data_IF_752358805554
#
_entry.id   IF_752358805554
#
_cell.length_a   1.000
_cell.length_b   1.000
_cell.length_c   1.000
_cell.angle_alpha   90.00
_cell.angle_beta   90.00
_cell.angle_gamma   90.00
#
_symmetry.space_group_name_H-M   'P 1'
#
loop_
_entity.id
_entity.type
_entity.pdbx_description
1 polymer ?
#
# COMPACT_ATOMS: atom_id res chain seq x y z
N UNK A 1 -28.09 9.05 49.90
CA UNK A 1 -28.64 8.54 50.29
C UNK A 1 -29.80 7.61 49.34
N UNK A 2 -29.53 6.22 49.34
CA UNK A 2 -31.02 5.71 48.69
C UNK A 2 -30.82 5.90 47.34
N UNK A 3 -30.84 5.02 46.25
CA UNK A 3 -30.49 3.62 46.35
C UNK A 3 -30.84 2.82 44.45
N UNK A 4 -29.89 1.91 43.86
CA UNK A 4 -29.79 1.64 42.16
C UNK A 4 -31.13 0.39 42.55
N UNK A 5 -32.12 0.04 41.51
CA UNK A 5 -31.73 -1.22 41.39
C UNK A 5 -30.97 -2.13 40.47
N UNK A 6 -31.37 -3.36 40.14
CA UNK A 6 -29.95 -4.26 39.48
C UNK A 6 -30.64 -5.37 38.61
N UNK A 7 -30.24 -5.75 37.43
CA UNK A 7 -30.84 -6.39 37.06
C UNK A 7 -31.88 -6.73 35.67
N UNK A 8 -31.53 -7.33 34.75
CA UNK A 8 -31.25 -8.97 34.59
C UNK A 8 -30.14 -9.41 33.60
N UNK A 9 -29.71 -10.38 33.55
CA UNK A 9 -29.32 -11.05 32.51
C UNK A 9 -29.74 -12.12 31.97
N UNK A 10 -29.67 -12.49 30.47
CA UNK A 10 -30.50 -13.52 29.98
C UNK A 10 -29.06 -13.60 28.75
N UNK A 11 -28.45 -15.18 29.23
CA UNK A 11 -27.84 -15.87 28.49
C UNK A 11 -28.52 -17.15 28.24
N UNK A 12 -28.48 -17.13 26.59
CA UNK A 12 -28.97 -18.44 25.77
C UNK A 12 -27.61 -18.91 24.87
N UNK A 13 -27.17 -19.97 25.48
CA UNK A 13 -26.20 -21.22 24.99
C UNK A 13 -27.62 -22.00 24.06
N UNK A 14 -27.11 -22.09 22.95
CA UNK A 14 -27.51 -23.43 21.70
C UNK A 14 -26.56 -24.01 20.84
N UNK A 15 -25.79 -25.54 21.39
CA UNK A 15 -26.09 -26.12 21.17
C UNK A 15 -26.37 -26.68 19.85
N UNK A 16 -25.45 -27.44 18.27
CA UNK A 16 -25.99 -27.64 17.27
C UNK A 16 -24.53 -28.38 16.86
N UNK A 17 -24.62 -29.62 17.05
CA UNK A 17 -23.79 -30.64 16.01
C UNK A 17 -23.92 -31.06 15.12
N UNK A 18 -23.67 -30.97 14.21
CA UNK A 18 -23.61 -31.80 12.67
C UNK A 18 -22.68 -32.29 12.04
N UNK A 19 -22.49 -33.59 12.01
CA UNK A 19 -21.42 -34.35 11.79
C UNK A 19 -21.83 -34.96 10.53
N UNK A 20 -20.92 -35.04 9.30
CA UNK A 20 -20.96 -35.29 8.04
C UNK A 20 -19.30 -36.20 7.11
N UNK A 21 -18.71 -36.60 7.48
CA UNK A 21 -17.40 -36.91 6.94
C UNK A 21 -18.17 -37.41 5.79
N UNK A 22 -17.12 -37.34 4.43
CA UNK A 22 -17.09 -37.72 3.31
C UNK A 22 -15.55 -38.06 2.59
N UNK A 23 -14.83 -39.09 2.62
CA UNK A 23 -13.87 -40.36 2.58
C UNK A 23 -14.03 -39.92 0.78
N UNK A 24 -13.21 -39.34 -0.03
CA UNK A 24 -12.93 -39.35 -1.48
C UNK A 24 -11.47 -40.78 -1.61
N UNK A 25 -12.08 -42.02 -2.02
CA UNK A 25 -11.07 -42.66 -2.35
C UNK A 25 -10.23 -42.33 -3.63
N UNK A 26 -9.33 -42.42 -3.76
CA UNK A 26 -8.54 -42.14 -5.60
C UNK A 26 -8.76 -43.46 -6.48
N UNK A 27 -8.47 -42.82 -7.75
CA UNK A 27 -8.03 -43.70 -8.69
C UNK A 27 -7.30 -42.77 -10.16
N UNK A 28 -6.38 -44.19 -10.56
CA UNK A 28 -5.02 -43.71 -11.21
C UNK A 28 -5.24 -43.26 -12.90
N UNK A 29 -3.98 -42.76 -13.24
CA UNK A 29 -3.63 -42.87 -14.78
C UNK A 29 -4.35 -42.47 -15.74
N UNK A 30 -3.38 -41.71 -16.66
CA UNK A 30 -3.05 -41.67 -17.74
C UNK A 30 -1.89 -40.56 -18.26
N UNK A 31 -1.12 -41.42 -19.07
CA UNK A 31 0.18 -40.64 -19.40
C UNK A 31 0.05 -40.04 -20.76
N UNK A 32 0.89 -39.04 -21.17
CA UNK A 32 1.56 -39.33 -22.13
C UNK A 32 3.24 -38.61 -21.98
N UNK A 33 4.00 -39.67 -22.65
CA UNK A 33 5.34 -38.47 -22.80
C UNK A 33 5.17 -37.95 -24.13
N UNK A 34 6.03 -36.99 -24.43
CA UNK A 34 7.73 -37.09 -24.06
C UNK A 34 8.74 -35.57 -24.26
N UNK A 35 9.88 -35.70 -23.51
CA UNK A 35 11.06 -34.60 -24.16
C UNK A 35 12.22 -33.94 -23.38
N UNK A 36 13.18 -34.65 -24.11
CA UNK A 36 14.74 -34.64 -23.57
C UNK A 36 15.01 -33.08 -23.07
N UNK A 37 15.63 -32.72 -21.52
CA UNK A 37 17.42 -32.61 -22.16
C UNK A 37 17.96 -31.57 -20.81
N UNK A 38 18.76 -32.70 -20.39
CA UNK A 38 19.65 -31.98 -18.94
C UNK A 38 20.37 -31.41 -19.61
N UNK A 39 21.65 -30.49 -18.91
CA UNK A 39 22.42 -31.00 -18.15
C UNK A 39 22.70 -30.21 -16.62
N UNK A 40 23.46 -30.64 -15.51
CA UNK A 40 24.29 -30.45 -14.31
C UNK A 40 25.53 -30.72 -14.74
N UNK A 41 26.34 -29.79 -14.56
CA UNK A 41 27.65 -29.71 -13.98
C UNK A 41 28.44 -28.10 -13.79
N UNK A 42 28.67 -28.22 -12.20
CA UNK A 42 29.99 -28.34 -11.60
C UNK A 42 31.05 -26.58 -11.38
N UNK A 43 31.38 -26.53 -10.20
CA UNK A 43 31.95 -25.48 -9.26
C UNK A 43 33.31 -25.41 -10.76
N UNK A 44 34.55 -24.82 -10.53
CA UNK A 44 35.40 -24.50 -9.89
C UNK A 44 36.29 -22.93 -9.96
N UNK A 45 37.06 -22.35 -9.25
CA UNK A 45 37.93 -21.63 -9.44
C UNK A 45 38.85 -21.18 -10.10
N UNK A 46 39.65 -20.11 -10.77
CA UNK A 46 40.86 -19.75 -11.12
C UNK A 46 40.98 -18.45 -11.19
N UNK A 47 42.07 -17.75 -10.54
CA UNK A 47 42.36 -16.48 -10.60
C UNK A 47 43.41 -15.90 -11.96
N UNK A 48 42.88 -14.63 -12.42
CA UNK A 48 44.17 -13.77 -12.34
C UNK A 48 44.38 -12.62 -13.79
N UNK A 49 44.35 -11.41 -13.29
CA UNK A 49 45.25 -9.78 -13.59
C UNK A 49 45.40 -9.87 -15.49
N UNK A 50 45.09 -8.80 -15.81
CA UNK A 50 46.09 -8.24 -16.42
C UNK A 50 44.95 -6.82 -16.73
N UNK A 51 45.75 -5.60 -16.55
CA UNK A 51 45.59 -4.24 -16.21
C UNK A 51 45.42 -3.59 -17.96
N UNK A 52 44.70 -2.53 -18.38
CA UNK A 52 44.81 -0.73 -18.04
C UNK A 52 43.94 -0.08 -18.28
N UNK A 53 43.80 1.02 -18.19
CA UNK A 53 42.74 2.21 -17.90
C UNK A 53 42.30 3.53 -19.21
N UNK A 54 41.91 4.13 -18.56
CA UNK A 54 41.56 5.73 -18.98
C UNK A 54 40.32 5.43 -19.63
N UNK A 55 39.35 7.02 -20.14
CA UNK A 55 39.59 8.12 -19.21
C UNK A 55 38.56 9.11 -18.81
N UNK A 56 39.20 9.93 -17.53
CA UNK A 56 38.36 11.22 -17.37
C UNK A 56 37.49 11.94 -18.42
N UNK A 57 36.45 12.25 -17.48
CA UNK A 57 35.37 13.92 -18.01
C UNK A 57 35.27 14.47 -16.82
N UNK A 58 35.97 15.49 -16.74
CA UNK A 58 35.17 15.96 -15.71
C UNK A 58 34.44 17.20 -16.16
N UNK A 59 33.23 17.28 -15.72
CA UNK A 59 31.74 18.19 -15.72
C UNK A 59 31.49 18.63 -14.48
N UNK A 60 31.52 19.92 -14.01
CA UNK A 60 31.20 20.54 -13.02
C UNK A 60 29.92 20.43 -12.88
N UNK A 61 29.43 20.28 -11.23
CA UNK A 61 28.42 20.49 -11.25
C UNK A 61 27.63 22.11 -11.31
N UNK A 62 27.14 22.54 -12.60
CA UNK A 62 26.74 23.71 -12.35
C UNK A 62 25.28 23.64 -11.98
N UNK A 63 25.22 24.70 -11.24
CA UNK A 63 23.71 24.82 -10.67
C UNK A 63 22.96 25.79 -11.21
N UNK A 64 22.26 25.10 -11.66
CA UNK A 64 21.22 25.32 -12.88
C UNK A 64 19.77 24.42 -12.43
N UNK A 65 18.64 24.71 -11.61
CA UNK A 65 17.82 24.37 -11.51
C UNK A 65 16.55 25.90 -11.20
N UNK A 66 16.83 26.82 -12.01
CA UNK A 66 15.53 27.53 -11.99
C UNK A 66 14.74 27.19 -13.04
N UNK A 67 14.38 26.15 -13.51
CA UNK A 67 12.45 25.72 -14.39
C UNK A 67 11.87 26.35 -13.34
N UNK A 68 11.06 27.91 -13.78
CA UNK A 68 9.87 28.88 -13.73
C UNK A 68 9.33 27.64 -14.79
N UNK A 69 8.60 26.55 -14.78
CA UNK A 69 7.58 25.68 -14.47
C UNK A 69 6.69 26.63 -14.09
N UNK A 70 5.55 27.48 -14.67
CA UNK A 70 4.35 28.26 -14.17
C UNK A 70 3.86 26.79 -14.00
N UNK A 71 3.48 26.34 -12.68
CA UNK A 71 2.51 25.40 -12.11
C UNK A 71 1.15 25.03 -13.53
N UNK A 72 1.15 24.33 -13.67
CA UNK A 72 -0.20 24.08 -14.03
C UNK A 72 -0.89 23.65 -13.49
N UNK A 73 -2.21 25.02 -13.26
CA UNK A 73 -2.95 24.30 -12.05
C UNK A 73 -3.86 22.94 -11.62
N UNK A 74 -3.46 22.25 -12.88
CA UNK A 74 -3.93 20.69 -12.68
C UNK A 74 -2.89 19.54 -12.34
N UNK A 75 -1.66 19.95 -11.54
CA UNK A 75 -0.43 19.56 -10.64
C UNK A 75 0.53 20.36 -10.01
N UNK A 76 -0.04 19.97 -8.45
CA UNK A 76 0.18 21.13 -7.40
C UNK A 76 1.02 19.75 -6.56
N UNK A 77 1.95 19.62 -6.09
CA UNK A 77 2.60 19.17 -4.87
C UNK A 77 3.74 20.07 -4.10
N UNK A 78 3.68 19.46 -2.09
CA UNK A 78 4.35 20.11 -1.94
C UNK A 78 4.66 19.22 -0.58
N UNK A 79 6.17 19.66 0.22
CA UNK A 79 7.00 19.37 1.14
C UNK A 79 6.38 19.64 2.19
N UNK A 80 6.54 19.19 3.36
CA UNK A 80 6.10 19.11 4.88
C UNK A 80 4.71 20.15 5.27
N UNK A 81 3.99 19.90 3.82
CA UNK A 81 2.57 20.80 3.89
C UNK A 81 1.66 19.69 3.37
N UNK A 82 0.27 20.57 3.98
CA UNK A 82 -1.33 19.79 2.45
C UNK A 82 -1.00 21.04 1.60
N UNK A 83 -0.97 20.39 0.35
CA UNK A 83 -1.58 21.54 -0.64
C UNK A 83 -3.11 22.31 -0.40
N UNK A 84 -3.09 23.22 -0.91
CA UNK A 84 -4.70 23.92 -0.77
C UNK A 84 -5.51 23.23 -1.74
N UNK A 85 -6.81 22.88 -1.31
CA UNK A 85 -7.53 22.08 -1.97
C UNK A 85 -7.39 20.86 -1.87
N UNK A 86 -6.13 20.17 -1.36
CA UNK A 86 -5.92 18.26 -1.49
C UNK A 86 -7.79 17.61 -0.94
N UNK A 87 -7.88 17.03 -1.54
CA UNK A 87 -8.88 15.83 -1.57
C UNK A 87 -9.24 14.97 -0.56
N UNK A 88 -9.34 15.87 1.11
CA UNK A 88 -9.15 15.23 1.94
C UNK A 88 -10.33 14.17 2.30
N UNK A 89 -11.38 14.80 1.52
CA UNK A 89 -12.51 12.99 1.28
C UNK A 89 -12.30 12.10 0.99
N UNK A 90 -11.65 11.72 -0.32
CA UNK A 90 -10.78 10.47 -0.41
C UNK A 90 -9.94 10.02 0.38
N UNK A 91 -8.26 11.06 0.42
CA UNK A 91 -7.43 10.63 1.49
C UNK A 91 -7.95 11.43 2.83
N UNK A 92 -8.02 11.15 3.68
CA UNK A 92 -8.38 11.78 5.34
C UNK A 92 -7.02 11.93 6.08
N UNK A 93 -6.83 12.85 6.40
CA UNK A 93 -5.79 13.22 7.19
C UNK A 93 -5.52 12.41 8.67
N UNK A 94 -4.53 11.48 9.04
CA UNK A 94 -4.54 10.38 10.07
C UNK A 94 -4.55 11.63 11.41
N UNK A 95 -4.90 11.63 12.25
CA UNK A 95 -5.52 12.53 13.30
C UNK A 95 -4.07 12.68 13.91
N UNK A 96 -3.14 13.63 14.60
CA UNK A 96 -1.97 13.96 14.96
C UNK A 96 -0.29 13.35 13.73
N UNK A 97 -0.72 12.76 13.00
CA UNK A 97 -0.26 12.71 11.82
C UNK A 97 0.75 14.11 11.57
N UNK A 98 2.16 14.09 11.09
CA UNK A 98 2.76 15.15 10.55
C UNK A 98 2.95 14.95 8.41
N UNK A 99 2.53 16.21 8.16
CA UNK A 99 2.44 15.54 6.54
C UNK A 99 3.70 16.13 6.44
N UNK A 100 4.68 14.87 5.51
CA UNK A 100 5.59 15.25 4.81
C UNK A 100 5.52 15.63 3.13
N UNK A 101 4.66 15.23 2.51
CA UNK A 101 4.19 14.84 1.09
C UNK A 101 2.88 15.24 0.83
N UNK A 102 2.31 16.38 0.14
CA UNK A 102 0.69 16.01 -0.63
C UNK A 102 1.49 16.44 -2.16
N UNK A 103 0.43 15.39 -2.95
CA UNK A 103 0.78 15.83 -4.18
C UNK A 103 -0.67 15.23 -4.85
N UNK A 104 -1.37 16.21 -5.85
CA UNK A 104 -2.04 15.73 -6.80
C UNK A 104 -1.98 16.48 -8.14
N UNK A 105 -2.88 15.31 -9.12
CA UNK A 105 -2.11 15.97 -10.42
C UNK A 105 -3.62 14.90 -11.32
N UNK A 106 -3.98 15.80 -11.50
CA UNK A 106 -5.53 16.01 -12.63
C UNK A 106 -5.51 16.24 -13.81
N UNK A 107 -4.17 16.12 -14.55
CA UNK A 107 -3.64 16.53 -16.21
C UNK A 107 -3.97 15.07 -16.62
N UNK A 108 -3.90 13.97 -16.05
CA UNK A 108 -4.01 12.74 -16.52
C UNK A 108 -5.49 11.88 -16.16
N UNK A 109 -6.09 10.80 -17.00
CA UNK A 109 -7.45 10.12 -16.43
C UNK A 109 -6.67 8.77 -16.41
N UNK A 110 -7.06 7.82 -15.31
CA UNK A 110 -7.48 8.44 -14.03
C UNK A 110 -6.26 9.50 -13.63
N UNK A 111 -7.07 10.14 -12.52
CA UNK A 111 -6.02 11.06 -11.47
C UNK A 111 -5.91 11.22 -10.90
N UNK A 112 -4.71 11.70 -9.79
CA UNK A 112 -3.95 10.93 -8.83
C UNK A 112 -3.80 11.78 -7.99
N UNK A 113 -3.70 11.68 -6.63
CA UNK A 113 -3.18 12.14 -5.14
C UNK A 113 -2.61 11.35 -4.80
N UNK A 114 -1.42 11.89 -3.78
CA UNK A 114 -0.75 11.26 -3.10
C UNK A 114 -0.46 12.11 -1.93
N UNK A 115 -0.37 11.29 -0.43
CA UNK A 115 -0.08 11.68 0.57
C UNK A 115 0.73 10.96 2.15
N UNK A 116 1.99 11.60 1.68
CA UNK A 116 3.40 10.56 2.87
C UNK A 116 2.51 11.35 4.21
N UNK A 117 2.99 10.65 5.46
CA UNK A 117 2.77 11.31 6.62
C UNK A 117 2.99 10.41 7.60
N UNK A 118 3.90 10.90 8.87
CA UNK A 118 4.56 10.62 9.92
C UNK A 118 3.40 10.44 11.19
N UNK A 119 3.72 9.17 12.32
CA UNK A 119 2.99 9.17 13.18
C UNK A 119 3.98 8.42 14.47
N UNK A 120 3.48 8.48 15.70
CA UNK A 120 3.52 8.09 16.52
C UNK A 120 2.70 6.43 16.78
N UNK A 121 1.71 6.73 16.27
CA UNK A 121 0.21 5.82 15.61
C UNK A 121 1.10 4.22 15.24
N UNK A 122 0.69 2.94 15.82
CA UNK A 122 1.15 2.14 15.27
C UNK A 122 0.28 1.32 14.03
N UNK A 123 1.29 0.48 13.27
CA UNK A 123 0.95 0.57 12.20
C UNK A 123 -0.56 -0.26 11.96
N UNK A 124 -1.10 -1.41 12.52
CA UNK A 124 -2.42 -1.85 13.05
C UNK A 124 -3.41 -0.90 13.60
N UNK A 125 -3.15 0.34 13.96
CA UNK A 125 -3.90 2.20 14.20
C UNK A 125 -4.33 2.51 13.32
N UNK A 126 -3.53 2.65 12.23
CA UNK A 126 -2.95 3.39 10.42
C UNK A 126 -4.08 2.72 9.88
N UNK A 127 -3.81 1.23 9.95
CA UNK A 127 -4.32 0.30 8.71
C UNK A 127 -6.02 0.43 9.32
N UNK A 128 -6.59 0.18 10.79
CA UNK A 128 -7.67 0.02 11.01
C UNK A 128 -8.38 1.39 10.72
N UNK A 129 -7.89 2.66 10.75
CA UNK A 129 -8.44 4.36 10.40
C UNK A 129 -8.35 4.15 9.12
N UNK A 130 -7.58 3.50 8.08
CA UNK A 130 -7.74 4.10 6.63
C UNK A 130 -8.95 3.00 5.95
N UNK A 131 -8.60 1.80 6.40
CA UNK A 131 -9.86 0.58 6.36
C UNK A 131 -10.87 1.08 6.28
N UNK A 132 -11.30 2.00 7.81
CA UNK A 132 -12.36 2.37 7.98
C UNK A 132 -12.80 3.46 6.65
N UNK A 133 -12.25 4.21 7.10
CA UNK A 133 -12.32 5.19 6.46
C UNK A 133 -12.58 5.30 4.90
N UNK A 134 -11.94 4.47 4.00
CA UNK A 134 -12.12 4.10 2.51
C UNK A 134 -13.59 3.05 2.37
N UNK A 135 -13.75 2.01 3.17
CA UNK A 135 -15.27 1.60 3.30
C UNK A 135 -16.01 1.97 3.41
N UNK A 136 -15.98 3.23 3.74
CA UNK A 136 -17.34 4.54 4.18
C UNK A 136 -17.81 4.68 2.78
N UNK A 137 -16.16 5.34 2.01
CA UNK A 137 -16.44 5.61 0.64
C UNK A 137 -16.48 4.86 -0.79
N UNK A 138 -17.03 3.18 -0.02
CA UNK A 138 -17.01 2.22 -1.27
C UNK A 138 -16.23 1.44 -1.28
N UNK A 139 -14.96 1.50 -1.07
CA UNK A 139 -14.24 0.85 -1.57
C UNK A 139 -13.87 -0.40 -0.52
N UNK A 140 -13.89 -1.74 -1.39
CA UNK A 140 -13.11 -2.90 -1.09
C UNK A 140 -11.66 -3.04 -0.53
N UNK A 141 -11.22 -3.84 0.42
CA UNK A 141 -9.87 -4.00 0.25
C UNK A 141 -9.76 -5.29 -0.27
N UNK A 142 -8.64 -5.48 -0.70
CA UNK A 142 -8.15 -6.73 -1.61
C UNK A 142 -7.58 -7.61 -0.70
N UNK A 143 -7.39 -8.86 -0.96
CA UNK A 143 -6.62 -9.74 0.26
C UNK A 143 -4.94 -9.64 -0.45
N UNK A 144 -4.32 -9.39 1.28
CA UNK A 144 -2.96 -9.28 1.10
C UNK A 144 -2.75 -8.79 2.33
N UNK A 145 -1.37 -7.86 2.57
CA UNK A 145 -1.36 -7.43 3.57
C UNK A 145 0.22 -6.74 4.29
N UNK A 146 0.92 -7.50 3.37
CA UNK A 146 2.70 -6.97 4.01
C UNK A 146 3.31 -7.47 2.94
N UNK A 147 4.40 -6.63 2.19
CA UNK A 147 5.20 -6.48 1.53
C UNK A 147 6.63 -6.82 2.48
N UNK A 148 7.31 -8.03 2.85
CA UNK A 148 8.54 -8.11 3.55
C UNK A 148 8.16 -7.50 5.17
N UNK A 149 8.69 -6.90 5.64
CA UNK A 149 8.11 -5.94 6.68
C UNK A 149 7.67 -4.50 6.50
N UNK A 150 6.97 -4.57 5.52
CA UNK A 150 6.23 -3.34 4.87
C UNK A 150 4.69 -3.61 4.82
N UNK A 151 3.76 -2.80 5.69
CA UNK A 151 2.54 -3.43 5.80
C UNK A 151 2.00 -2.92 4.19
N UNK A 152 1.34 -3.33 3.67
CA UNK A 152 1.21 -2.94 2.09
C UNK A 152 -0.36 -3.40 2.25
N UNK A 153 -1.44 -2.74 1.83
CA UNK A 153 -2.77 -2.26 1.64
C UNK A 153 -3.31 -1.69 0.18
N UNK A 154 -4.29 -2.86 -0.72
CA UNK A 154 -4.79 -2.31 -2.04
C UNK A 154 -6.66 -2.17 -1.61
N UNK A 155 -7.15 -1.14 -1.51
CA UNK A 155 -8.60 -0.84 -2.07
C UNK A 155 -8.96 -0.59 -3.07
N UNK A 156 -10.13 -0.85 -3.63
CA UNK A 156 -10.53 -0.79 -5.03
C UNK A 156 -11.77 -0.75 -4.84
N UNK A 157 -12.74 0.17 -5.83
CA UNK A 157 -13.97 0.59 -6.03
C UNK A 157 -14.04 0.51 -7.31
N UNK A 158 -15.59 1.12 -8.29
CA UNK A 158 -15.89 0.90 -9.06
C UNK A 158 -15.39 -0.26 -10.10
N UNK A 159 -15.47 -1.51 -9.80
CA UNK A 159 -15.10 -2.63 -10.24
C UNK A 159 -13.53 -2.07 -10.62
N UNK A 160 -12.54 -1.90 -9.75
CA UNK A 160 -11.29 -1.73 -10.14
C UNK A 160 -11.03 -0.31 -10.87
N UNK A 161 -11.60 0.31 -11.48
CA UNK A 161 -11.43 1.49 -11.59
C UNK A 161 -11.14 2.72 -11.13
N UNK A 162 -11.06 2.34 -9.66
CA UNK A 162 -10.51 3.32 -8.94
C UNK A 162 -9.49 2.52 -7.58
N UNK A 163 -8.42 3.08 -7.37
CA UNK A 163 -7.57 2.52 -6.26
C UNK A 163 -6.97 3.20 -5.12
N UNK A 164 -6.78 2.48 -4.04
CA UNK A 164 -5.97 3.34 -3.41
C UNK A 164 -4.85 2.76 -3.04
N UNK A 165 -3.73 3.02 -2.37
CA UNK A 165 -2.61 1.27 -1.99
C UNK A 165 -2.62 2.75 -0.63
N UNK A 166 -2.09 1.61 0.57
CA UNK A 166 -1.53 2.29 1.95
C UNK A 166 -0.36 1.48 1.93
N UNK A 167 0.74 2.02 2.38
CA UNK A 167 1.97 1.72 2.40
C UNK A 167 2.71 1.99 3.68
N UNK A 168 2.84 1.46 4.84
CA UNK A 168 3.53 1.15 6.31
C UNK A 168 4.80 1.15 6.52
N UNK A 169 5.58 1.68 6.43
CA UNK A 169 7.05 1.20 7.40
C UNK A 169 7.31 2.08 8.75
N UNK A 170 8.08 1.20 9.40
CA UNK A 170 8.24 1.84 10.87
C UNK A 170 9.35 1.53 11.53
N UNK A 171 9.99 2.10 12.45
CA UNK A 171 11.42 2.44 12.54
C UNK A 171 11.09 3.43 13.74
N UNK A 172 12.25 2.73 14.87
CA UNK A 172 12.15 3.62 16.04
C UNK A 172 11.10 4.25 17.00
N UNK A 173 9.53 3.54 16.91
CA UNK A 173 8.59 4.00 17.75
C UNK A 173 8.21 4.69 16.45
N UNK A 174 8.36 5.12 14.99
CA UNK A 174 7.54 5.80 14.22
C UNK A 174 7.09 5.63 13.28
N UNK A 175 5.65 5.33 12.63
CA UNK A 175 5.08 4.82 11.25
C UNK A 175 5.06 6.00 10.55
N UNK A 176 5.90 5.58 9.16
CA UNK A 176 5.71 6.65 8.05
C UNK A 176 4.54 6.31 7.04
N UNK A 177 3.59 6.55 6.76
CA UNK A 177 2.46 5.97 5.92
C UNK A 177 2.58 6.67 4.54
N UNK A 178 1.81 6.29 3.37
CA UNK A 178 2.24 6.37 2.30
C UNK A 178 0.93 6.20 1.83
N UNK A 179 -0.08 7.05 1.07
CA UNK A 179 -0.97 6.57 0.59
C UNK A 179 -1.03 7.25 -1.05
N UNK A 180 -1.60 6.42 -1.76
CA UNK A 180 -1.62 7.13 -3.59
C UNK A 180 -3.03 6.70 -3.71
N UNK A 181 -3.34 7.10 -4.65
CA UNK A 181 -5.04 7.23 -5.32
C UNK A 181 -5.28 7.13 -6.70
N UNK A 182 -5.51 6.39 -7.34
CA UNK A 182 -5.52 6.98 -8.86
C UNK A 182 -7.41 6.71 -9.15
N UNK A 183 -8.07 7.49 -9.22
CA UNK A 183 -9.59 7.54 -9.23
C UNK A 183 -10.10 8.54 -10.82
N UNK A 184 -11.20 8.67 -11.12
CA UNK A 184 -11.64 9.80 -11.97
C UNK A 184 -11.34 11.09 -10.87
N UNK A 185 -11.30 12.06 -12.09
CA UNK A 185 -10.88 13.07 -11.55
C UNK A 185 -12.29 13.86 -10.56
N UNK A 186 -13.45 13.61 -10.78
CA UNK A 186 -14.44 13.93 -9.93
C UNK A 186 -14.50 13.20 -8.88
N UNK A 187 -14.06 12.46 -8.75
CA UNK A 187 -13.37 11.77 -7.38
C UNK A 187 -12.59 12.62 -6.60
N UNK A 188 -11.65 13.47 -6.85
CA UNK A 188 -11.19 14.25 -6.52
C UNK A 188 -11.36 15.67 -5.68
N UNK A 189 -12.35 15.42 -4.61
CA UNK A 189 -12.73 16.11 -3.54
C UNK A 189 -12.71 15.96 -1.93
#
# INVERSE_FOLDING_TARGET
MIRLPRARRATLATAGILLCGLTVVGCSNSNPQPGETSPSSANTSSASSSAQPSSSSSGTPTSSATASETPSSNVQSTVNALIPGFPKTLLPLLPGATVKLSAVDKSTTPATASLVGSTTSSSSAIVDFYTKAFKAQGFTALPGGNVGAVVSKDFVRQNGQESVNLSISSEGGSSTFTLGASVAVASLK
#
